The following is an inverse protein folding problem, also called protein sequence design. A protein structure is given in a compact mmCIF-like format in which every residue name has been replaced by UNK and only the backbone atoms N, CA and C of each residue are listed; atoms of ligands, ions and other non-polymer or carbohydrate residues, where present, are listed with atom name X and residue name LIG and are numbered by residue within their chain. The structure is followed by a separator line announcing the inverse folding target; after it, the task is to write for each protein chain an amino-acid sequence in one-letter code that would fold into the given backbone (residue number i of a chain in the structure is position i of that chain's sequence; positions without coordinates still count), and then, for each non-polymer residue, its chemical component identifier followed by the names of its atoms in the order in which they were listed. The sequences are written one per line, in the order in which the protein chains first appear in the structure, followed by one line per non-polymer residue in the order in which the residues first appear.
data_IF_972132446770
#
_entry.id   IF_972132446770
#
_cell.length_a   1.000
_cell.length_b   1.000
_cell.length_c   1.000
_cell.angle_alpha   90.00
_cell.angle_beta   90.00
_cell.angle_gamma   90.00
#
_symmetry.space_group_name_H-M   'P 1'
#
loop_
_entity.id
_entity.type
_entity.pdbx_description
1 polymer ?
2 non-polymer ?
3 non-polymer ?
4 non-polymer ?
5 non-polymer ?
6 water ?
#
# COMPACT_ATOMS: atom_id res chain seq x y z
N UNK A 17 -9.62 -25.27 10.54
CA UNK A 17 -9.13 -23.93 11.02
C UNK A 17 -7.74 -23.66 10.45
N UNK A 18 -7.57 -22.50 9.80
CA UNK A 18 -6.28 -22.14 9.29
C UNK A 18 -6.02 -20.72 9.79
N UNK A 19 -4.89 -20.54 10.45
CA UNK A 19 -4.54 -19.22 11.01
C UNK A 19 -3.48 -18.60 10.12
N UNK A 20 -3.75 -17.39 9.64
CA UNK A 20 -2.78 -16.62 8.88
C UNK A 20 -1.97 -15.78 9.82
N UNK A 21 -0.67 -15.73 9.59
CA UNK A 21 0.24 -14.96 10.40
C UNK A 21 1.13 -14.15 9.47
N UNK A 22 1.21 -12.84 9.71
CA UNK A 22 2.04 -11.99 8.87
C UNK A 22 3.05 -11.22 9.69
N UNK A 23 4.30 -11.31 9.24
CA UNK A 23 5.39 -10.51 9.74
C UNK A 23 6.21 -9.89 8.63
N UNK A 24 6.84 -8.76 8.93
CA UNK A 24 7.59 -8.04 7.89
C UNK A 24 9.00 -8.56 7.61
N UNK A 25 9.75 -8.82 8.67
CA UNK A 25 11.18 -9.05 8.59
C UNK A 25 11.49 -10.50 8.87
N UNK A 26 12.60 -10.94 8.30
CA UNK A 26 13.15 -12.26 8.60
C UNK A 26 13.22 -12.50 10.12
N UNK A 27 13.76 -11.53 10.85
CA UNK A 27 13.90 -11.64 12.32
C UNK A 27 12.58 -11.85 13.03
N UNK A 28 11.49 -11.33 12.46
CA UNK A 28 10.19 -11.44 13.09
C UNK A 28 9.44 -12.73 12.81
N UNK A 29 9.82 -13.45 11.75
CA UNK A 29 9.10 -14.68 11.39
C UNK A 29 9.91 -15.95 11.59
N UNK A 30 11.21 -15.80 11.74
CA UNK A 30 12.15 -16.95 11.73
C UNK A 30 11.88 -17.98 12.85
N UNK A 31 11.51 -17.50 14.04
CA UNK A 31 11.21 -18.39 15.17
C UNK A 31 9.94 -19.19 14.94
N UNK A 32 8.88 -18.54 14.44
CA UNK A 32 7.63 -19.23 14.12
C UNK A 32 7.83 -20.22 12.97
N UNK A 33 8.63 -19.82 11.99
CA UNK A 33 8.84 -20.64 10.79
C UNK A 33 9.47 -21.98 11.18
N UNK A 34 10.44 -21.91 12.07
CA UNK A 34 11.16 -23.10 12.57
C UNK A 34 10.24 -24.10 13.26
N UNK A 35 9.19 -23.61 13.90
CA UNK A 35 8.24 -24.46 14.60
C UNK A 35 7.20 -25.06 13.69
N UNK A 36 7.24 -24.77 12.40
CA UNK A 36 6.21 -25.28 11.52
C UNK A 36 6.61 -26.69 11.07
N UNK A 37 5.70 -27.64 11.30
CA UNK A 37 5.87 -29.03 10.86
C UNK A 37 5.27 -29.19 9.47
N UNK A 38 5.91 -30.05 8.66
CA UNK A 38 5.51 -30.27 7.29
C UNK A 38 5.57 -28.96 6.52
N UNK A 39 6.62 -28.18 6.77
CA UNK A 39 6.73 -26.85 6.20
C UNK A 39 6.91 -26.87 4.67
N UNK A 40 5.90 -26.37 3.95
CA UNK A 40 5.98 -26.09 2.50
C UNK A 40 6.14 -24.58 2.27
N UNK A 41 7.00 -24.21 1.33
CA UNK A 41 7.29 -22.80 1.03
C UNK A 41 6.83 -22.36 -0.37
N UNK A 42 6.09 -21.24 -0.41
CA UNK A 42 5.70 -20.60 -1.65
C UNK A 42 6.43 -19.26 -1.78
N UNK A 43 7.04 -19.01 -2.93
CA UNK A 43 7.74 -17.76 -3.18
C UNK A 43 7.02 -17.06 -4.32
N UNK A 44 6.44 -15.89 -4.06
CA UNK A 44 5.80 -15.12 -5.13
C UNK A 44 5.50 -13.67 -4.78
N UNK A 45 5.55 -12.82 -5.79
CA UNK A 45 5.36 -11.39 -5.62
C UNK A 45 6.35 -10.79 -4.67
N UNK A 46 7.55 -11.39 -4.56
CA UNK A 46 8.57 -10.95 -3.61
C UNK A 46 8.30 -11.34 -2.16
N UNK A 47 7.26 -12.15 -1.94
CA UNK A 47 6.91 -12.63 -0.61
C UNK A 47 7.24 -14.11 -0.49
N UNK A 48 7.45 -14.57 0.74
CA UNK A 48 7.49 -16.01 1.05
C UNK A 48 6.35 -16.35 2.00
N UNK A 49 5.71 -17.48 1.71
CA UNK A 49 4.64 -18.02 2.51
C UNK A 49 5.05 -19.43 2.96
N UNK A 50 5.08 -19.64 4.27
CA UNK A 50 5.40 -20.93 4.87
C UNK A 50 4.13 -21.56 5.41
N UNK A 51 3.75 -22.73 4.89
CA UNK A 51 2.53 -23.40 5.32
C UNK A 51 2.85 -24.76 5.93
N UNK A 52 1.99 -25.22 6.83
CA UNK A 52 2.24 -26.43 7.63
C UNK A 52 1.44 -26.33 8.92
N UNK A 53 1.86 -27.07 9.95
CA UNK A 53 1.13 -27.06 11.22
C UNK A 53 2.05 -26.55 12.31
N UNK A 54 1.50 -25.70 13.16
CA UNK A 54 2.18 -25.22 14.36
C UNK A 54 1.46 -25.87 15.54
N UNK A 55 2.15 -26.79 16.20
CA UNK A 55 1.56 -27.58 17.31
C UNK A 55 0.18 -28.10 16.95
N UNK A 56 0.10 -28.72 15.78
CA UNK A 56 -1.13 -29.34 15.32
C UNK A 56 -2.10 -28.48 14.54
N UNK A 57 -1.93 -27.15 14.57
CA UNK A 57 -2.90 -26.22 13.98
C UNK A 57 -2.39 -25.74 12.62
N UNK A 58 -3.26 -25.76 11.61
CA UNK A 58 -2.85 -25.37 10.26
C UNK A 58 -2.59 -23.85 10.28
N UNK A 59 -1.42 -23.46 9.81
CA UNK A 59 -1.05 -22.04 9.72
C UNK A 59 -0.46 -21.69 8.36
N UNK A 60 -0.58 -20.43 7.99
CA UNK A 60 0.14 -19.93 6.83
C UNK A 60 0.83 -18.64 7.27
N UNK A 61 2.15 -18.66 7.23
CA UNK A 61 3.03 -17.59 7.69
C UNK A 61 3.66 -16.87 6.53
N UNK A 62 3.38 -15.56 6.44
CA UNK A 62 3.85 -14.72 5.35
C UNK A 62 4.94 -13.78 5.85
N UNK A 63 6.05 -13.74 5.11
CA UNK A 63 7.08 -12.72 5.30
C UNK A 63 6.87 -11.68 4.20
N UNK A 64 6.43 -10.48 4.58
CA UNK A 64 5.90 -9.52 3.61
C UNK A 64 6.91 -8.48 3.12
N UNK A 65 7.91 -8.17 3.94
CA UNK A 65 8.77 -7.03 3.72
C UNK A 65 8.09 -5.83 4.36
N UNK A 66 8.76 -4.69 4.28
CA UNK A 66 8.48 -3.56 5.15
C UNK A 66 7.60 -2.50 4.46
N UNK A 67 6.70 -1.94 5.26
CA UNK A 67 5.89 -0.82 4.81
C UNK A 67 4.49 -1.19 4.33
N UNK A 68 3.71 -0.16 4.06
CA UNK A 68 2.29 -0.31 3.78
C UNK A 68 2.00 -1.10 2.53
N UNK A 69 2.74 -0.83 1.47
CA UNK A 69 2.44 -1.45 0.17
C UNK A 69 2.90 -2.89 0.22
N UNK A 70 4.08 -3.13 0.81
CA UNK A 70 4.61 -4.50 0.99
C UNK A 70 3.62 -5.38 1.77
N UNK A 71 3.06 -4.81 2.83
CA UNK A 71 2.10 -5.50 3.67
C UNK A 71 0.82 -5.74 2.94
N UNK A 72 0.37 -4.78 2.13
CA UNK A 72 -0.90 -4.91 1.43
C UNK A 72 -0.80 -6.00 0.38
N UNK A 73 0.30 -5.95 -0.35
CA UNK A 73 0.64 -6.97 -1.34
C UNK A 73 0.65 -8.35 -0.70
N UNK A 74 1.39 -8.45 0.40
CA UNK A 74 1.51 -9.72 1.12
C UNK A 74 0.21 -10.27 1.63
N UNK A 75 -0.57 -9.40 2.28
CA UNK A 75 -1.87 -9.79 2.80
C UNK A 75 -2.81 -10.27 1.70
N UNK A 76 -2.78 -9.58 0.56
CA UNK A 76 -3.65 -9.94 -0.53
C UNK A 76 -3.26 -11.31 -1.06
N UNK A 77 -1.97 -11.57 -1.16
CA UNK A 77 -1.47 -12.90 -1.64
C UNK A 77 -1.84 -14.01 -0.66
N UNK A 78 -1.63 -13.75 0.63
CA UNK A 78 -2.02 -14.74 1.64
C UNK A 78 -3.49 -15.08 1.61
N UNK A 79 -4.35 -14.07 1.53
CA UNK A 79 -5.76 -14.30 1.49
C UNK A 79 -6.18 -15.09 0.25
N UNK A 80 -5.63 -14.75 -0.90
CA UNK A 80 -5.99 -15.42 -2.16
C UNK A 80 -5.48 -16.85 -2.23
N UNK A 81 -4.23 -17.07 -1.82
CA UNK A 81 -3.59 -18.38 -1.98
C UNK A 81 -3.91 -19.35 -0.86
N UNK A 82 -4.04 -18.85 0.36
CA UNK A 82 -4.18 -19.73 1.52
C UNK A 82 -5.55 -19.65 2.22
N UNK A 83 -6.34 -18.63 1.95
CA UNK A 83 -7.71 -18.54 2.48
C UNK A 83 -7.79 -18.77 4.00
N UNK A 84 -6.96 -18.08 4.78
CA UNK A 84 -6.96 -18.26 6.25
C UNK A 84 -8.27 -17.78 6.85
N UNK A 85 -8.65 -18.31 8.00
CA UNK A 85 -9.91 -17.92 8.65
C UNK A 85 -9.75 -16.58 9.35
N UNK A 86 -8.53 -16.29 9.80
CA UNK A 86 -8.21 -15.05 10.52
C UNK A 86 -6.76 -14.68 10.19
N UNK A 87 -6.41 -13.41 10.38
CA UNK A 87 -5.03 -13.02 10.26
C UNK A 87 -4.52 -12.40 11.57
N UNK A 88 -3.33 -12.81 11.97
CA UNK A 88 -2.62 -12.19 13.09
C UNK A 88 -1.39 -11.48 12.56
N UNK A 89 -1.28 -10.20 12.83
CA UNK A 89 -0.05 -9.47 12.45
C UNK A 89 0.92 -9.47 13.61
N UNK A 90 2.12 -9.99 13.41
CA UNK A 90 3.07 -10.02 14.48
C UNK A 90 4.36 -9.25 14.16
N UNK A 91 5.25 -9.17 15.16
CA UNK A 91 6.48 -8.41 15.01
C UNK A 91 6.75 -7.42 16.12
N UNK A 92 7.63 -6.48 15.81
CA UNK A 92 8.05 -5.41 16.70
C UNK A 92 7.15 -4.20 16.56
N UNK A 93 7.34 -3.25 17.45
CA UNK A 93 6.63 -1.97 17.39
C UNK A 93 7.33 -0.95 18.21
N UNK A 94 7.06 0.34 17.92
CA UNK A 94 7.54 1.43 18.74
C UNK A 94 6.50 1.78 19.78
N UNK A 95 6.86 1.73 21.04
CA UNK A 95 5.91 1.94 22.11
C UNK A 95 5.62 3.40 22.35
N UNK A 96 4.36 3.72 22.54
CA UNK A 96 3.96 5.10 22.81
C UNK A 96 3.37 5.24 24.21
N UNK A 97 2.68 4.21 24.67
CA UNK A 97 2.04 4.21 25.97
C UNK A 97 3.09 4.19 27.08
N UNK A 98 2.89 5.01 28.12
CA UNK A 98 3.95 5.22 29.11
C UNK A 98 4.30 4.01 29.95
N UNK A 99 3.41 3.02 30.04
CA UNK A 99 3.68 1.83 30.85
C UNK A 99 4.41 0.74 30.09
N UNK A 100 4.70 0.96 28.80
CA UNK A 100 5.41 -0.03 27.99
C UNK A 100 6.92 0.09 28.08
N UNK A 101 7.55 -1.05 28.29
CA UNK A 101 8.97 -1.19 28.22
C UNK A 101 9.32 -2.10 27.07
N UNK A 102 10.56 -2.06 26.67
CA UNK A 102 11.05 -3.01 25.67
C UNK A 102 10.73 -4.46 26.05
N UNK A 103 10.14 -5.16 25.09
CA UNK A 103 9.69 -6.54 25.21
C UNK A 103 8.23 -6.69 25.57
N UNK A 104 7.59 -5.64 26.08
CA UNK A 104 6.17 -5.74 26.42
C UNK A 104 5.29 -5.85 25.19
N UNK A 105 4.06 -6.29 25.40
CA UNK A 105 3.14 -6.66 24.32
C UNK A 105 2.13 -5.53 24.08
N UNK A 106 1.88 -5.27 22.80
CA UNK A 106 0.73 -4.44 22.40
C UNK A 106 -0.24 -5.24 21.53
N UNK A 107 -1.54 -5.07 21.83
CA UNK A 107 -2.66 -5.66 21.11
C UNK A 107 -3.54 -4.55 20.57
N UNK A 108 -3.82 -4.60 19.28
CA UNK A 108 -4.71 -3.61 18.65
C UNK A 108 -6.13 -3.78 19.11
N UNK A 109 -6.76 -2.71 19.58
CA UNK A 109 -8.21 -2.69 19.50
C UNK A 109 -8.68 -2.01 18.24
N UNK A 110 -7.81 -1.19 17.65
CA UNK A 110 -8.11 -0.45 16.44
C UNK A 110 -6.76 -0.11 15.75
N UNK A 111 -6.79 0.06 14.43
CA UNK A 111 -5.63 0.62 13.70
C UNK A 111 -6.05 1.83 12.86
N UNK A 112 -5.15 2.79 12.74
CA UNK A 112 -5.35 4.01 11.93
C UNK A 112 -4.04 4.36 11.24
N UNK A 113 -4.16 4.94 10.07
CA UNK A 113 -2.97 5.48 9.37
C UNK A 113 -2.63 6.80 10.02
N UNK A 114 -1.40 6.99 10.49
CA UNK A 114 -1.01 8.32 11.02
C UNK A 114 -0.52 9.30 9.96
N UNK A 115 -0.33 8.83 8.73
CA UNK A 115 0.28 9.65 7.69
C UNK A 115 -0.66 9.95 6.54
N UNK A 116 -1.95 9.64 6.69
CA UNK A 116 -2.94 9.88 5.64
C UNK A 116 -3.62 11.21 5.90
N UNK A 117 -3.80 12.01 4.85
CA UNK A 117 -4.39 13.36 5.02
C UNK A 117 -5.15 13.77 3.75
N UNK A 118 -6.45 13.59 3.79
CA UNK A 118 -7.34 14.12 2.76
C UNK A 118 -8.32 15.06 3.50
N UNK A 119 -7.79 15.77 4.49
CA UNK A 119 -8.62 16.71 5.27
C UNK A 119 -9.11 17.91 4.43
N UNK A 120 -8.43 18.19 3.32
CA UNK A 120 -8.91 19.24 2.38
C UNK A 120 -10.35 19.02 1.92
N UNK A 121 -10.82 17.78 1.94
CA UNK A 121 -12.15 17.43 1.50
C UNK A 121 -13.05 16.96 2.65
N UNK A 122 -12.64 17.30 3.86
CA UNK A 122 -13.45 17.05 5.05
C UNK A 122 -13.38 15.69 5.71
N UNK A 123 -12.51 14.80 5.21
CA UNK A 123 -12.26 13.54 5.87
C UNK A 123 -11.54 13.78 7.18
N UNK A 124 -11.72 12.84 8.11
CA UNK A 124 -11.02 12.85 9.37
C UNK A 124 -9.52 12.68 9.09
N UNK A 125 -8.68 13.27 9.92
CA UNK A 125 -7.23 13.09 9.76
C UNK A 125 -6.91 11.56 9.86
N UNK A 126 -6.09 11.03 8.96
CA UNK A 126 -5.79 9.58 8.94
C UNK A 126 -6.75 8.75 8.09
N UNK A 127 -7.86 9.32 7.66
CA UNK A 127 -8.89 8.56 6.99
C UNK A 127 -8.72 8.67 5.48
N UNK A 128 -8.70 7.56 4.77
CA UNK A 128 -8.67 7.61 3.31
C UNK A 128 -10.10 7.58 2.77
N UNK A 129 -10.36 8.31 1.67
CA UNK A 129 -11.70 8.26 1.12
C UNK A 129 -12.16 6.85 0.79
N UNK A 130 -13.39 6.51 1.20
CA UNK A 130 -13.94 5.18 0.95
C UNK A 130 -13.63 4.15 2.02
N UNK A 131 -12.90 4.58 3.05
CA UNK A 131 -12.57 3.76 4.18
C UNK A 131 -13.14 4.34 5.44
N UNK A 132 -13.38 3.49 6.46
CA UNK A 132 -13.63 4.06 7.77
C UNK A 132 -12.41 4.81 8.30
N UNK A 133 -12.59 5.69 9.28
CA UNK A 133 -11.44 6.45 9.78
C UNK A 133 -10.43 5.58 10.50
N UNK A 134 -10.93 4.48 11.07
CA UNK A 134 -10.08 3.44 11.66
C UNK A 134 -10.65 2.07 11.45
N UNK A 135 -9.81 1.04 11.63
CA UNK A 135 -10.25 -0.33 11.44
C UNK A 135 -10.30 -1.00 12.80
N UNK A 136 -11.49 -1.48 13.19
CA UNK A 136 -11.66 -2.15 14.49
C UNK A 136 -11.09 -3.57 14.42
N UNK A 137 -10.25 -3.95 15.37
CA UNK A 137 -9.79 -5.32 15.46
C UNK A 137 -10.92 -6.25 15.97
N UNK A 138 -10.83 -7.51 15.62
CA UNK A 138 -11.83 -8.48 16.01
C UNK A 138 -11.91 -8.73 17.53
N UNK A 139 -13.11 -8.60 18.08
CA UNK A 139 -13.31 -8.73 19.53
C UNK A 139 -12.91 -10.10 20.08
N UNK A 140 -13.25 -11.17 19.34
CA UNK A 140 -12.90 -12.52 19.77
C UNK A 140 -11.38 -12.73 19.76
N UNK A 141 -10.71 -12.25 18.72
CA UNK A 141 -9.23 -12.33 18.68
C UNK A 141 -8.60 -11.52 19.80
N UNK A 142 -9.17 -10.36 20.10
CA UNK A 142 -8.64 -9.54 21.17
C UNK A 142 -8.78 -10.29 22.52
N UNK A 143 -9.97 -10.85 22.76
CA UNK A 143 -10.21 -11.56 24.03
C UNK A 143 -9.25 -12.73 24.19
N UNK A 144 -9.02 -13.45 23.10
CA UNK A 144 -8.07 -14.57 23.10
C UNK A 144 -6.66 -14.09 23.38
N UNK A 145 -6.26 -12.98 22.75
CA UNK A 145 -4.92 -12.47 22.98
C UNK A 145 -4.76 -12.06 24.43
N UNK A 146 -5.80 -11.47 25.03
CA UNK A 146 -5.72 -11.09 26.43
C UNK A 146 -5.53 -12.30 27.36
N UNK A 147 -6.17 -13.41 27.01
CA UNK A 147 -5.98 -14.64 27.76
C UNK A 147 -4.55 -15.12 27.67
N UNK A 148 -3.95 -15.02 26.49
CA UNK A 148 -2.54 -15.36 26.31
C UNK A 148 -1.64 -14.50 27.18
N UNK A 149 -1.93 -13.21 27.24
CA UNK A 149 -1.11 -12.30 28.03
C UNK A 149 -1.12 -12.72 29.49
N UNK A 150 -2.31 -13.06 30.00
CA UNK A 150 -2.43 -13.55 31.39
C UNK A 150 -1.69 -14.86 31.59
N UNK A 151 -1.85 -15.79 30.65
CA UNK A 151 -1.19 -17.11 30.75
C UNK A 151 0.34 -16.98 30.78
N UNK A 152 0.87 -15.99 30.05
CA UNK A 152 2.33 -15.85 29.89
C UNK A 152 2.90 -14.87 30.89
N UNK A 153 2.02 -14.29 31.72
CA UNK A 153 2.43 -13.36 32.76
C UNK A 153 3.11 -12.10 32.19
N UNK A 154 2.61 -11.56 31.08
CA UNK A 154 3.34 -10.46 30.43
C UNK A 154 2.68 -9.14 30.72
N UNK A 155 3.47 -8.07 30.61
CA UNK A 155 2.93 -6.72 30.68
C UNK A 155 2.49 -6.34 29.27
N UNK A 156 1.29 -5.80 29.15
CA UNK A 156 0.73 -5.49 27.84
C UNK A 156 -0.21 -4.30 27.92
N UNK A 157 -0.44 -3.67 26.77
CA UNK A 157 -1.39 -2.61 26.67
C UNK A 157 -2.20 -2.88 25.42
N UNK A 158 -3.52 -2.72 25.52
CA UNK A 158 -4.40 -2.87 24.39
C UNK A 158 -4.89 -1.48 23.99
N UNK A 159 -4.86 -1.14 22.69
CA UNK A 159 -5.31 0.16 22.30
C UNK A 159 -5.16 0.40 20.81
N UNK A 160 -5.27 1.65 20.43
CA UNK A 160 -5.06 2.05 19.04
C UNK A 160 -3.59 1.90 18.66
N UNK A 161 -3.34 1.24 17.53
CA UNK A 161 -2.01 1.16 16.94
C UNK A 161 -2.04 1.91 15.63
N UNK A 162 -1.07 2.81 15.43
CA UNK A 162 -1.02 3.61 14.21
C UNK A 162 0.14 3.21 13.31
N UNK A 163 -0.11 3.28 12.01
CA UNK A 163 0.85 2.83 10.99
C UNK A 163 1.11 3.93 9.97
N UNK A 164 2.36 3.98 9.49
CA UNK A 164 2.79 4.91 8.45
C UNK A 164 3.97 4.31 7.76
N UNK A 165 4.41 4.93 6.67
CA UNK A 165 5.65 4.49 5.99
C UNK A 165 6.89 5.21 6.55
N UNK A 166 6.96 5.40 7.87
CA UNK A 166 8.12 6.00 8.47
C UNK A 166 8.55 5.27 9.71
N UNK A 167 9.85 5.20 9.90
CA UNK A 167 10.42 4.71 11.16
C UNK A 167 10.55 5.89 12.09
N UNK A 168 9.80 5.86 13.20
CA UNK A 168 9.63 7.04 14.06
C UNK A 168 10.82 7.12 15.01
N UNK A 169 11.44 8.30 15.05
CA UNK A 169 12.78 8.49 15.65
C UNK A 169 12.83 9.84 16.37
N UNK A 170 11.82 10.08 17.19
CA UNK A 170 11.74 11.29 17.99
C UNK A 170 11.46 12.53 17.16
N UNK A 171 11.89 13.67 17.69
CA UNK A 171 11.76 14.96 17.00
C UNK A 171 10.28 15.20 16.63
N UNK A 172 10.09 15.89 15.52
CA UNK A 172 8.75 16.30 15.09
C UNK A 172 7.90 15.12 14.62
N UNK A 173 8.55 14.09 14.08
CA UNK A 173 7.80 12.90 13.63
C UNK A 173 7.03 12.26 14.76
N UNK A 174 7.67 12.15 15.92
CA UNK A 174 7.02 11.59 17.09
C UNK A 174 6.00 12.56 17.64
N UNK A 175 6.36 13.85 17.69
CA UNK A 175 5.45 14.84 18.28
C UNK A 175 4.15 14.92 17.48
N UNK A 176 4.25 14.83 16.18
CA UNK A 176 3.07 14.92 15.35
C UNK A 176 2.10 13.76 15.63
N UNK A 177 2.64 12.55 15.76
CA UNK A 177 1.79 11.41 16.09
C UNK A 177 1.10 11.56 17.44
N UNK A 178 1.85 11.99 18.45
CA UNK A 178 1.32 12.13 19.79
C UNK A 178 0.27 13.19 19.80
N UNK A 179 0.46 14.20 18.97
CA UNK A 179 -0.55 15.25 18.85
C UNK A 179 -1.83 14.79 18.16
N UNK A 180 -1.71 14.14 17.00
CA UNK A 180 -2.86 13.73 16.22
C UNK A 180 -3.57 12.51 16.81
N UNK A 181 -2.81 11.70 17.54
CA UNK A 181 -3.32 10.41 18.06
C UNK A 181 -2.90 10.24 19.48
N UNK A 182 -3.43 11.07 20.40
CA UNK A 182 -2.94 11.01 21.77
C UNK A 182 -3.23 9.68 22.49
N UNK A 183 -4.20 8.92 22.00
CA UNK A 183 -4.47 7.63 22.61
C UNK A 183 -3.77 6.46 21.93
N UNK A 184 -2.97 6.74 20.89
CA UNK A 184 -2.20 5.64 20.27
C UNK A 184 -1.21 5.07 21.27
N UNK A 185 -1.16 3.74 21.31
CA UNK A 185 -0.29 3.04 22.26
C UNK A 185 0.99 2.54 21.63
N UNK A 186 1.03 2.49 20.30
CA UNK A 186 2.21 2.05 19.59
C UNK A 186 2.13 2.50 18.16
N UNK A 187 3.29 2.52 17.52
CA UNK A 187 3.39 2.89 16.12
C UNK A 187 4.22 1.85 15.38
N UNK A 188 3.83 1.53 14.16
CA UNK A 188 4.65 0.68 13.28
C UNK A 188 4.30 0.99 11.81
N UNK A 189 4.61 0.08 10.87
CA UNK A 189 4.57 0.40 9.44
C UNK A 189 3.73 -0.50 8.55
N UNK A 190 3.00 -1.45 9.10
CA UNK A 190 2.27 -2.41 8.31
C UNK A 190 0.86 -2.71 8.80
N UNK A 191 0.63 -2.65 10.11
CA UNK A 191 -0.62 -3.18 10.68
C UNK A 191 -1.88 -2.65 10.00
N UNK A 192 -1.96 -1.33 9.83
CA UNK A 192 -3.17 -0.73 9.30
C UNK A 192 -3.45 -1.13 7.88
N UNK A 193 -2.36 -1.33 7.13
CA UNK A 193 -2.48 -1.74 5.74
C UNK A 193 -3.08 -3.15 5.71
N UNK A 194 -2.63 -4.02 6.61
CA UNK A 194 -3.15 -5.37 6.66
C UNK A 194 -4.61 -5.30 7.12
N UNK A 195 -4.91 -4.44 8.08
CA UNK A 195 -6.28 -4.28 8.55
C UNK A 195 -7.24 -3.79 7.45
N UNK A 196 -6.72 -2.92 6.60
CA UNK A 196 -7.43 -2.44 5.41
C UNK A 196 -7.73 -3.57 4.41
N UNK A 197 -6.75 -4.40 4.06
CA UNK A 197 -7.00 -5.52 3.16
C UNK A 197 -8.03 -6.48 3.80
N UNK A 198 -7.85 -6.75 5.10
CA UNK A 198 -8.75 -7.67 5.79
C UNK A 198 -10.15 -7.14 5.81
N UNK A 199 -10.29 -5.84 5.97
CA UNK A 199 -11.58 -5.17 5.98
C UNK A 199 -12.32 -5.38 4.66
N UNK A 200 -11.58 -5.21 3.57
CA UNK A 200 -12.13 -5.30 2.24
C UNK A 200 -12.53 -6.74 1.90
N UNK A 201 -11.87 -7.70 2.54
CA UNK A 201 -12.18 -9.13 2.35
C UNK A 201 -13.06 -9.72 3.48
N UNK A 202 -13.47 -8.91 4.45
CA UNK A 202 -14.26 -9.39 5.61
C UNK A 202 -13.59 -10.55 6.38
N UNK A 203 -12.30 -10.39 6.70
CA UNK A 203 -11.53 -11.39 7.45
C UNK A 203 -11.12 -10.83 8.82
N UNK A 204 -11.44 -11.56 9.90
CA UNK A 204 -11.03 -11.05 11.23
C UNK A 204 -9.52 -10.87 11.35
N UNK A 205 -9.14 -9.80 12.04
CA UNK A 205 -7.76 -9.33 12.14
C UNK A 205 -7.45 -8.85 13.56
N UNK A 206 -6.22 -9.10 13.98
CA UNK A 206 -5.65 -8.57 15.22
C UNK A 206 -4.12 -8.38 15.04
N UNK A 207 -3.59 -7.39 15.73
CA UNK A 207 -2.18 -7.12 15.81
C UNK A 207 -1.71 -7.54 17.18
N UNK A 208 -0.70 -8.39 17.19
CA UNK A 208 -0.03 -8.77 18.43
C UNK A 208 1.47 -8.56 18.24
N UNK A 209 1.97 -7.45 18.75
CA UNK A 209 3.37 -7.08 18.57
C UNK A 209 4.07 -6.85 19.92
N UNK A 210 5.39 -6.78 19.89
CA UNK A 210 6.17 -6.54 21.09
C UNK A 210 7.09 -5.33 20.88
N UNK A 211 7.36 -4.62 21.97
CA UNK A 211 8.04 -3.35 21.90
C UNK A 211 9.53 -3.53 21.71
N UNK A 212 10.05 -2.91 20.67
CA UNK A 212 11.48 -2.89 20.42
C UNK A 212 12.19 -1.57 20.75
N UNK A 213 11.40 -0.51 20.97
CA UNK A 213 11.95 0.83 21.17
C UNK A 213 10.78 1.72 21.53
N UNK A 214 11.04 2.95 21.95
CA UNK A 214 9.97 3.88 22.31
C UNK A 214 9.86 5.06 21.33
N UNK A 215 10.33 4.85 20.10
CA UNK A 215 10.08 5.77 18.97
C UNK A 215 10.69 7.15 19.18
N UNK A 216 11.68 7.22 20.07
CA UNK A 216 12.39 8.51 20.38
C UNK A 216 13.66 8.61 19.55
N UNK A 217 14.52 9.58 19.85
CA UNK A 217 15.72 9.81 19.04
C UNK A 217 16.75 8.68 19.14
N UNK A 218 16.58 7.77 20.10
CA UNK A 218 17.45 6.57 20.17
C UNK A 218 16.79 5.31 19.60
N UNK A 219 15.69 5.46 18.87
CA UNK A 219 14.85 4.30 18.54
C UNK A 219 15.53 3.36 17.59
N UNK A 220 16.43 3.89 16.76
CA UNK A 220 17.15 3.07 15.77
C UNK A 220 18.16 2.18 16.47
N UNK A 221 18.76 2.73 17.52
CA UNK A 221 19.72 1.98 18.33
C UNK A 221 19.03 0.94 19.19
N UNK A 222 17.93 1.34 19.82
CA UNK A 222 17.14 0.41 20.60
C UNK A 222 16.61 -0.71 19.72
N UNK A 223 16.10 -0.39 18.52
CA UNK A 223 15.60 -1.38 17.61
C UNK A 223 16.67 -2.42 17.29
N UNK A 224 17.86 -1.94 16.94
CA UNK A 224 18.93 -2.87 16.62
C UNK A 224 19.23 -3.80 17.81
N UNK A 225 19.21 -3.25 19.01
CA UNK A 225 19.59 -4.00 20.22
C UNK A 225 18.49 -4.98 20.63
N UNK A 226 17.24 -4.57 20.47
CA UNK A 226 16.11 -5.32 21.03
C UNK A 226 15.10 -5.91 20.07
N UNK A 227 15.39 -5.89 18.77
CA UNK A 227 14.55 -6.58 17.79
C UNK A 227 14.41 -8.07 18.14
N UNK A 228 15.52 -8.70 18.51
CA UNK A 228 15.50 -10.13 18.84
C UNK A 228 14.58 -10.45 20.02
N UNK A 229 14.68 -9.65 21.08
CA UNK A 229 13.75 -9.75 22.23
C UNK A 229 12.27 -9.56 21.85
N UNK A 230 11.97 -8.52 21.08
CA UNK A 230 10.62 -8.25 20.58
C UNK A 230 10.08 -9.43 19.73
N UNK A 231 10.94 -9.97 18.86
CA UNK A 231 10.54 -11.18 18.10
C UNK A 231 10.27 -12.36 19.00
N UNK A 232 11.07 -12.55 20.05
CA UNK A 232 10.90 -13.69 20.93
C UNK A 232 9.58 -13.54 21.68
N UNK A 233 9.26 -12.35 22.17
CA UNK A 233 8.03 -12.18 22.98
C UNK A 233 6.76 -12.20 22.12
N UNK A 234 6.82 -11.61 20.94
CA UNK A 234 5.66 -11.68 20.05
C UNK A 234 5.46 -13.12 19.58
N UNK A 235 6.56 -13.86 19.36
CA UNK A 235 6.46 -15.29 19.00
C UNK A 235 5.80 -16.11 20.11
N UNK A 236 6.20 -15.91 21.36
CA UNK A 236 5.54 -16.58 22.47
C UNK A 236 4.06 -16.33 22.45
N UNK A 237 3.68 -15.05 22.30
CA UNK A 237 2.29 -14.69 22.22
C UNK A 237 1.55 -15.39 21.06
N UNK A 238 2.16 -15.39 19.88
CA UNK A 238 1.49 -15.88 18.72
C UNK A 238 1.31 -17.39 18.78
N UNK A 239 2.36 -18.10 19.21
CA UNK A 239 2.27 -19.55 19.40
C UNK A 239 1.14 -19.92 20.37
N UNK A 240 1.05 -19.19 21.49
CA UNK A 240 -0.02 -19.40 22.45
C UNK A 240 -1.39 -19.10 21.86
N UNK A 241 -1.49 -18.01 21.10
CA UNK A 241 -2.74 -17.58 20.51
C UNK A 241 -3.24 -18.59 19.47
N UNK A 242 -2.34 -19.12 18.68
CA UNK A 242 -2.71 -20.11 17.65
C UNK A 242 -3.39 -21.28 18.36
N UNK A 243 -2.80 -21.70 19.48
CA UNK A 243 -3.30 -22.87 20.20
C UNK A 243 -4.67 -22.57 20.78
N UNK A 244 -4.84 -21.37 21.36
CA UNK A 244 -6.11 -20.97 21.93
C UNK A 244 -7.21 -20.85 20.90
N UNK A 245 -6.86 -20.43 19.69
CA UNK A 245 -7.87 -20.24 18.65
C UNK A 245 -8.29 -21.57 18.02
N UNK A 246 -7.40 -22.57 17.99
CA UNK A 246 -7.76 -23.89 17.45
C UNK A 246 -8.92 -24.50 18.25
N UNK A 247 -8.83 -24.35 19.57
CA UNK A 247 -9.81 -24.89 20.51
C UNK A 247 -11.13 -24.13 20.49
N UNK B 10 7.51 -5.72 -26.93
CA UNK B 10 6.76 -6.45 -25.86
C UNK B 10 6.12 -7.73 -26.38
N UNK B 11 6.41 -8.84 -25.71
CA UNK B 11 5.92 -10.17 -26.07
C UNK B 11 4.75 -10.59 -25.16
N UNK B 12 3.56 -10.86 -25.74
CA UNK B 12 2.43 -11.37 -24.95
C UNK B 12 2.74 -12.67 -24.19
N UNK B 13 2.26 -12.75 -22.94
CA UNK B 13 2.41 -13.96 -22.11
C UNK B 13 1.48 -15.07 -22.60
N UNK B 14 0.26 -14.70 -22.97
CA UNK B 14 -0.73 -15.64 -23.46
C UNK B 14 -0.73 -15.55 -24.96
N UNK B 15 -1.86 -15.90 -25.57
CA UNK B 15 -1.97 -15.82 -27.02
C UNK B 15 -1.72 -14.38 -27.47
N UNK B 16 -2.58 -13.45 -27.08
CA UNK B 16 -2.48 -12.07 -27.55
C UNK B 16 -2.16 -11.12 -26.40
N UNK B 17 -1.79 -9.89 -26.75
CA UNK B 17 -1.45 -8.90 -25.74
C UNK B 17 -2.67 -8.58 -24.88
N UNK B 18 -2.46 -8.53 -23.57
CA UNK B 18 -3.52 -8.11 -22.65
C UNK B 18 -2.98 -6.95 -21.79
N UNK B 19 -3.68 -5.82 -21.87
CA UNK B 19 -3.24 -4.58 -21.21
C UNK B 19 -4.03 -4.32 -19.93
N UNK B 20 -3.32 -4.22 -18.79
CA UNK B 20 -3.97 -3.87 -17.51
C UNK B 20 -4.03 -2.37 -17.40
N UNK B 21 -5.16 -1.85 -16.90
CA UNK B 21 -5.30 -0.42 -16.66
C UNK B 21 -5.84 -0.26 -15.26
N UNK B 22 -5.24 0.66 -14.51
CA UNK B 22 -5.72 0.92 -13.15
C UNK B 22 -6.05 2.41 -12.93
N UNK B 23 -7.24 2.68 -12.39
CA UNK B 23 -7.61 4.04 -11.97
C UNK B 23 -8.23 3.94 -10.59
N UNK B 24 -8.13 5.01 -9.80
CA UNK B 24 -8.62 5.03 -8.42
C UNK B 24 -10.11 5.30 -8.30
N UNK B 25 -10.56 6.33 -8.99
CA UNK B 25 -11.90 6.90 -8.80
C UNK B 25 -12.85 6.52 -9.91
N UNK B 26 -14.15 6.47 -9.59
CA UNK B 26 -15.17 6.26 -10.59
C UNK B 26 -14.97 7.20 -11.79
N UNK B 27 -14.76 8.48 -11.50
CA UNK B 27 -14.62 9.49 -12.54
C UNK B 27 -13.43 9.21 -13.48
N UNK B 28 -12.43 8.57 -12.95
CA UNK B 28 -11.21 8.23 -13.71
C UNK B 28 -11.34 6.97 -14.58
N UNK B 29 -12.23 6.06 -14.24
CA UNK B 29 -12.39 4.86 -14.99
C UNK B 29 -13.64 4.78 -15.89
N UNK B 30 -14.62 5.65 -15.62
CA UNK B 30 -15.93 5.56 -16.24
C UNK B 30 -15.92 5.65 -17.77
N UNK B 31 -15.08 6.53 -18.33
CA UNK B 31 -15.06 6.71 -19.77
C UNK B 31 -14.44 5.52 -20.47
N UNK B 32 -13.36 5.00 -19.92
CA UNK B 32 -12.73 3.78 -20.42
C UNK B 32 -13.65 2.58 -20.30
N UNK B 33 -14.36 2.48 -19.18
CA UNK B 33 -15.25 1.35 -18.96
C UNK B 33 -16.32 1.28 -20.05
N UNK B 34 -16.89 2.43 -20.37
CA UNK B 34 -17.92 2.57 -21.41
C UNK B 34 -17.47 2.18 -22.79
N UNK B 35 -16.17 2.19 -23.07
CA UNK B 35 -15.66 1.83 -24.37
C UNK B 35 -15.34 0.36 -24.49
N UNK B 36 -15.38 -0.39 -23.39
CA UNK B 36 -15.03 -1.81 -23.43
C UNK B 36 -16.16 -2.64 -24.05
N UNK B 37 -15.80 -3.40 -25.08
CA UNK B 37 -16.74 -4.29 -25.73
C UNK B 37 -16.77 -5.63 -25.04
N UNK B 38 -17.94 -6.26 -25.05
CA UNK B 38 -18.16 -7.54 -24.41
C UNK B 38 -17.72 -7.52 -22.95
N UNK B 39 -17.99 -6.40 -22.30
CA UNK B 39 -17.50 -6.16 -20.94
C UNK B 39 -18.11 -7.08 -19.89
N UNK B 40 -17.27 -7.62 -19.03
CA UNK B 40 -17.76 -8.36 -17.88
C UNK B 40 -17.10 -7.77 -16.62
N UNK B 41 -17.85 -7.76 -15.53
CA UNK B 41 -17.39 -7.19 -14.28
C UNK B 41 -17.22 -8.24 -13.20
N UNK B 42 -16.08 -8.23 -12.54
CA UNK B 42 -15.93 -8.98 -11.30
C UNK B 42 -15.65 -8.01 -10.17
N UNK B 43 -16.23 -8.32 -9.01
CA UNK B 43 -16.00 -7.54 -7.80
C UNK B 43 -15.29 -8.46 -6.78
N UNK B 44 -14.15 -8.00 -6.27
CA UNK B 44 -13.51 -8.68 -5.13
C UNK B 44 -12.55 -7.76 -4.39
N UNK B 45 -12.48 -7.95 -3.08
CA UNK B 45 -11.56 -7.20 -2.27
C UNK B 45 -11.84 -5.71 -2.31
N UNK B 46 -13.11 -5.33 -2.52
CA UNK B 46 -13.51 -3.93 -2.62
C UNK B 46 -13.19 -3.29 -3.97
N UNK B 47 -12.72 -4.10 -4.92
CA UNK B 47 -12.25 -3.62 -6.22
C UNK B 47 -13.17 -4.15 -7.31
N UNK B 48 -13.36 -3.37 -8.36
CA UNK B 48 -14.10 -3.86 -9.55
C UNK B 48 -13.12 -3.97 -10.67
N UNK B 49 -13.20 -5.05 -11.43
CA UNK B 49 -12.39 -5.27 -12.62
C UNK B 49 -13.33 -5.49 -13.80
N UNK B 50 -13.07 -4.77 -14.89
CA UNK B 50 -13.88 -4.82 -16.09
C UNK B 50 -13.01 -5.39 -17.18
N UNK B 51 -13.41 -6.51 -17.75
CA UNK B 51 -12.61 -7.15 -18.81
C UNK B 51 -13.37 -7.17 -20.13
N UNK B 52 -12.63 -7.25 -21.22
CA UNK B 52 -13.22 -7.17 -22.56
C UNK B 52 -12.24 -6.56 -23.53
N UNK B 53 -12.76 -6.06 -24.64
CA UNK B 53 -11.90 -5.52 -25.70
C UNK B 53 -12.08 -4.03 -25.85
N UNK B 54 -10.97 -3.34 -25.99
CA UNK B 54 -11.00 -1.93 -26.25
C UNK B 54 -10.42 -1.77 -27.65
N UNK B 55 -11.27 -1.40 -28.60
CA UNK B 55 -10.88 -1.30 -30.02
C UNK B 55 -10.10 -2.53 -30.47
N UNK B 56 -10.62 -3.70 -30.12
CA UNK B 56 -10.01 -4.98 -30.48
C UNK B 56 -8.92 -5.55 -29.59
N UNK B 57 -8.42 -4.77 -28.63
CA UNK B 57 -7.34 -5.24 -27.77
C UNK B 57 -7.90 -5.67 -26.42
N UNK B 58 -7.45 -6.83 -25.95
CA UNK B 58 -7.90 -7.34 -24.67
C UNK B 58 -7.38 -6.44 -23.56
N UNK B 59 -8.31 -5.92 -22.74
CA UNK B 59 -7.95 -5.11 -21.58
C UNK B 59 -8.59 -5.62 -20.29
N UNK B 60 -7.97 -5.28 -19.17
CA UNK B 60 -8.54 -5.51 -17.86
C UNK B 60 -8.39 -4.20 -17.11
N UNK B 61 -9.51 -3.59 -16.78
CA UNK B 61 -9.53 -2.27 -16.17
C UNK B 61 -9.99 -2.41 -14.71
N UNK B 62 -9.18 -1.93 -13.79
CA UNK B 62 -9.52 -2.05 -12.39
C UNK B 62 -9.72 -0.67 -11.76
N UNK B 63 -10.78 -0.56 -10.94
CA UNK B 63 -11.09 0.63 -10.15
C UNK B 63 -10.68 0.30 -8.71
N UNK B 64 -9.63 0.93 -8.26
CA UNK B 64 -8.96 0.50 -7.02
C UNK B 64 -9.44 1.16 -5.75
N UNK B 65 -10.03 2.34 -5.87
CA UNK B 65 -10.10 3.21 -4.72
C UNK B 65 -8.80 3.97 -4.45
N UNK B 66 -8.84 4.83 -3.46
CA UNK B 66 -7.81 5.87 -3.30
C UNK B 66 -6.71 5.50 -2.30
N UNK B 67 -5.47 5.77 -2.69
CA UNK B 67 -4.39 5.70 -1.76
C UNK B 67 -3.50 4.49 -1.98
N UNK B 68 -2.42 4.45 -1.21
CA UNK B 68 -1.34 3.46 -1.47
C UNK B 68 -1.79 2.00 -1.31
N UNK B 69 -2.50 1.73 -0.22
CA UNK B 69 -2.94 0.39 0.10
C UNK B 69 -4.02 -0.09 -0.87
N UNK B 70 -5.01 0.77 -1.15
CA UNK B 70 -6.06 0.45 -2.08
C UNK B 70 -5.48 0.07 -3.44
N UNK B 71 -4.53 0.87 -3.91
CA UNK B 71 -3.86 0.66 -5.19
C UNK B 71 -3.02 -0.62 -5.16
N UNK B 72 -2.32 -0.86 -4.06
CA UNK B 72 -1.48 -2.08 -3.94
C UNK B 72 -2.34 -3.34 -3.95
N UNK B 73 -3.42 -3.30 -3.18
CA UNK B 73 -4.37 -4.42 -3.16
C UNK B 73 -4.94 -4.61 -4.57
N UNK B 74 -5.38 -3.52 -5.20
CA UNK B 74 -5.94 -3.59 -6.53
C UNK B 74 -4.96 -4.18 -7.54
N UNK B 75 -3.77 -3.64 -7.58
CA UNK B 75 -2.72 -4.11 -8.51
C UNK B 75 -2.43 -5.60 -8.32
N UNK B 76 -2.40 -6.05 -7.06
CA UNK B 76 -2.11 -7.46 -6.78
C UNK B 76 -3.19 -8.37 -7.32
N UNK B 77 -4.45 -7.98 -7.10
CA UNK B 77 -5.60 -8.70 -7.64
C UNK B 77 -5.58 -8.74 -9.16
N UNK B 78 -5.19 -7.63 -9.78
CA UNK B 78 -5.26 -7.54 -11.25
C UNK B 78 -4.23 -8.49 -11.83
N UNK B 79 -3.04 -8.48 -11.25
CA UNK B 79 -1.95 -9.34 -11.70
C UNK B 79 -2.35 -10.81 -11.52
N UNK B 80 -2.84 -11.16 -10.34
CA UNK B 80 -3.20 -12.54 -10.01
C UNK B 80 -4.37 -13.08 -10.82
N UNK B 81 -5.43 -12.29 -10.99
CA UNK B 81 -6.63 -12.77 -11.66
C UNK B 81 -6.67 -12.59 -13.17
N UNK B 82 -5.97 -11.58 -13.68
CA UNK B 82 -6.06 -11.26 -15.09
C UNK B 82 -4.76 -11.44 -15.85
N UNK B 83 -3.63 -11.53 -15.16
CA UNK B 83 -2.33 -11.77 -15.79
C UNK B 83 -2.01 -10.85 -16.99
N UNK B 84 -2.16 -9.52 -16.82
CA UNK B 84 -1.91 -8.60 -17.93
C UNK B 84 -0.43 -8.60 -18.31
N UNK B 85 -0.12 -8.24 -19.54
CA UNK B 85 1.29 -8.18 -19.94
C UNK B 85 2.00 -6.92 -19.42
N UNK B 86 1.22 -5.86 -19.22
CA UNK B 86 1.74 -4.58 -18.77
C UNK B 86 0.64 -3.89 -17.96
N UNK B 87 1.00 -2.90 -17.16
CA UNK B 87 -0.03 -2.09 -16.48
C UNK B 87 0.19 -0.61 -16.77
N UNK B 88 -0.90 0.06 -17.13
CA UNK B 88 -0.95 1.50 -17.25
C UNK B 88 -1.81 2.07 -16.09
N UNK B 89 -1.25 3.01 -15.34
CA UNK B 89 -2.01 3.74 -14.30
C UNK B 89 -2.53 5.03 -14.91
N UNK B 90 -3.85 5.22 -14.88
CA UNK B 90 -4.51 6.37 -15.52
C UNK B 90 -5.15 7.22 -14.42
N UNK B 91 -5.63 8.40 -14.79
CA UNK B 91 -6.33 9.29 -13.87
C UNK B 91 -5.78 10.69 -13.83
N UNK B 92 -6.15 11.39 -12.76
CA UNK B 92 -5.75 12.75 -12.54
C UNK B 92 -4.39 12.85 -11.78
N UNK B 93 -3.82 14.05 -11.70
CA UNK B 93 -2.64 14.30 -10.91
C UNK B 93 -2.52 15.80 -10.58
N UNK B 94 -1.79 16.09 -9.52
CA UNK B 94 -1.41 17.46 -9.24
C UNK B 94 -0.11 17.79 -9.97
N UNK B 95 -0.14 18.84 -10.77
CA UNK B 95 1.01 19.28 -11.54
C UNK B 95 2.02 20.05 -10.73
N UNK B 96 3.28 19.66 -10.81
CA UNK B 96 4.34 20.39 -10.12
C UNK B 96 5.23 21.20 -11.05
N UNK B 97 5.44 20.71 -12.25
CA UNK B 97 6.28 21.43 -13.24
C UNK B 97 5.54 22.68 -13.65
N UNK B 98 6.26 23.79 -13.73
CA UNK B 98 5.60 25.11 -13.91
C UNK B 98 4.90 25.25 -15.24
N UNK B 99 5.32 24.49 -16.25
CA UNK B 99 4.70 24.58 -17.58
C UNK B 99 3.36 23.84 -17.72
N UNK B 100 2.95 23.10 -16.70
CA UNK B 100 1.74 22.30 -16.80
C UNK B 100 0.49 23.14 -16.58
N UNK B 101 -0.49 22.88 -17.43
CA UNK B 101 -1.83 23.44 -17.29
C UNK B 101 -2.81 22.33 -17.07
N UNK B 102 -3.98 22.65 -16.54
CA UNK B 102 -5.04 21.65 -16.41
C UNK B 102 -5.33 20.98 -17.75
N UNK B 103 -5.55 19.66 -17.72
CA UNK B 103 -5.69 18.82 -18.90
C UNK B 103 -4.42 18.27 -19.50
N UNK B 104 -3.28 18.90 -19.20
CA UNK B 104 -2.02 18.39 -19.79
C UNK B 104 -1.66 17.02 -19.25
N UNK B 105 -0.85 16.29 -20.03
CA UNK B 105 -0.46 14.92 -19.73
C UNK B 105 0.82 14.86 -18.94
N UNK B 106 0.87 13.94 -18.01
CA UNK B 106 2.14 13.59 -17.35
C UNK B 106 2.39 12.11 -17.49
N UNK B 107 3.63 11.77 -17.90
CA UNK B 107 4.10 10.41 -18.04
C UNK B 107 5.22 10.15 -17.04
N UNK B 108 5.17 9.03 -16.34
CA UNK B 108 6.23 8.69 -15.43
C UNK B 108 7.45 8.20 -16.20
N UNK B 109 8.61 8.79 -15.95
CA UNK B 109 9.85 8.01 -16.14
C UNK B 109 10.32 7.26 -14.88
N UNK B 110 9.78 7.66 -13.73
CA UNK B 110 10.14 7.03 -12.48
C UNK B 110 9.07 7.42 -11.47
N UNK B 111 8.90 6.58 -10.47
CA UNK B 111 8.06 6.91 -9.32
C UNK B 111 8.79 6.74 -7.99
N UNK B 112 8.47 7.61 -7.04
CA UNK B 112 9.01 7.49 -5.67
C UNK B 112 7.92 7.82 -4.68
N UNK B 113 8.06 7.27 -3.47
CA UNK B 113 7.17 7.71 -2.35
C UNK B 113 7.65 9.03 -1.80
N UNK B 114 6.80 10.06 -1.67
CA UNK B 114 7.28 11.29 -1.08
C UNK B 114 7.16 11.30 0.44
N UNK B 115 6.46 10.30 0.99
CA UNK B 115 6.18 10.25 2.41
C UNK B 115 6.82 9.08 3.16
N UNK B 116 7.74 8.35 2.50
CA UNK B 116 8.41 7.22 3.14
C UNK B 116 9.70 7.74 3.78
N UNK B 117 9.97 7.37 5.05
CA UNK B 117 11.14 7.90 5.74
C UNK B 117 11.71 6.87 6.70
N UNK B 118 12.69 6.13 6.18
CA UNK B 118 13.47 5.24 7.04
C UNK B 118 14.93 5.76 7.05
N UNK B 119 15.08 7.06 7.03
CA UNK B 119 16.42 7.67 7.00
C UNK B 119 17.22 7.39 8.31
N UNK B 120 16.55 6.99 9.40
CA UNK B 120 17.26 6.68 10.65
C UNK B 120 18.26 5.54 10.47
N UNK B 121 18.04 4.69 9.46
CA UNK B 121 18.93 3.57 9.17
C UNK B 121 19.75 3.78 7.90
N UNK B 122 19.80 5.01 7.41
CA UNK B 122 20.69 5.38 6.33
C UNK B 122 20.07 5.36 4.95
N UNK B 123 18.81 4.95 4.86
CA UNK B 123 18.13 4.91 3.60
C UNK B 123 17.93 6.30 3.05
N UNK B 124 17.95 6.40 1.73
CA UNK B 124 17.57 7.61 1.03
C UNK B 124 16.15 8.01 1.40
N UNK B 125 15.92 9.31 1.52
CA UNK B 125 14.57 9.77 1.81
C UNK B 125 13.62 9.25 0.71
N UNK B 126 12.47 8.70 1.10
CA UNK B 126 11.53 8.09 0.17
C UNK B 126 11.71 6.60 -0.13
N UNK B 127 12.87 6.05 0.24
CA UNK B 127 13.17 4.66 -0.02
C UNK B 127 12.71 3.78 1.14
N UNK B 128 12.00 2.70 0.82
CA UNK B 128 11.67 1.71 1.82
C UNK B 128 12.68 0.59 1.81
N UNK B 129 12.97 0.02 3.01
CA UNK B 129 13.95 -1.07 3.01
C UNK B 129 13.55 -2.21 2.11
N UNK B 130 14.49 -2.74 1.31
CA UNK B 130 14.22 -3.83 0.41
C UNK B 130 13.79 -3.40 -0.99
N UNK B 131 13.51 -2.12 -1.16
CA UNK B 131 13.17 -1.52 -2.44
C UNK B 131 14.28 -0.59 -2.95
N UNK B 132 14.34 -0.34 -4.28
CA UNK B 132 15.18 0.72 -4.81
C UNK B 132 14.61 2.05 -4.34
N UNK B 133 15.37 3.12 -4.43
CA UNK B 133 14.91 4.42 -3.96
C UNK B 133 13.77 4.90 -4.83
N UNK B 134 13.76 4.47 -6.08
CA UNK B 134 12.69 4.81 -7.02
C UNK B 134 12.51 3.69 -7.99
N UNK B 135 11.31 3.62 -8.55
CA UNK B 135 10.94 2.61 -9.48
C UNK B 135 10.96 3.19 -10.88
N UNK B 136 11.81 2.67 -11.75
CA UNK B 136 11.88 3.22 -13.11
C UNK B 136 10.80 2.60 -13.98
N UNK B 137 10.11 3.42 -14.77
CA UNK B 137 9.05 2.93 -15.62
C UNK B 137 9.64 2.28 -16.87
N UNK B 138 8.88 1.42 -17.51
CA UNK B 138 9.36 0.66 -18.68
C UNK B 138 9.64 1.55 -19.90
N UNK B 139 10.86 1.45 -20.43
CA UNK B 139 11.28 2.25 -21.58
C UNK B 139 10.38 2.14 -22.79
N UNK B 140 9.92 0.92 -23.08
CA UNK B 140 9.05 0.73 -24.25
C UNK B 140 7.69 1.40 -24.10
N UNK B 141 7.11 1.32 -22.89
CA UNK B 141 5.88 2.02 -22.57
C UNK B 141 6.00 3.55 -22.63
N UNK B 142 7.11 4.10 -22.11
CA UNK B 142 7.40 5.56 -22.19
C UNK B 142 7.47 5.96 -23.67
N UNK B 143 8.24 5.23 -24.47
CA UNK B 143 8.40 5.56 -25.87
C UNK B 143 7.08 5.54 -26.66
N UNK B 144 6.24 4.54 -26.39
CA UNK B 144 4.91 4.48 -26.99
C UNK B 144 4.01 5.63 -26.52
N UNK B 145 4.05 5.92 -25.23
CA UNK B 145 3.30 7.09 -24.74
C UNK B 145 3.75 8.41 -25.41
N UNK B 146 5.06 8.62 -25.55
CA UNK B 146 5.60 9.82 -26.21
C UNK B 146 5.09 9.92 -27.65
N UNK B 147 5.09 8.79 -28.35
CA UNK B 147 4.53 8.71 -29.71
C UNK B 147 3.05 9.10 -29.78
N UNK B 148 2.26 8.62 -28.82
CA UNK B 148 0.86 9.01 -28.73
C UNK B 148 0.70 10.50 -28.47
N UNK B 149 1.50 11.03 -27.57
CA UNK B 149 1.46 12.46 -27.24
C UNK B 149 1.65 13.33 -28.49
N UNK B 150 2.64 12.95 -29.28
CA UNK B 150 2.98 13.66 -30.51
C UNK B 150 1.86 13.59 -31.54
N UNK B 151 1.30 12.39 -31.69
CA UNK B 151 0.24 12.17 -32.67
C UNK B 151 -1.02 12.93 -32.32
N UNK B 152 -1.34 13.02 -31.03
CA UNK B 152 -2.53 13.72 -30.57
C UNK B 152 -2.27 15.22 -30.37
N UNK B 153 -1.02 15.63 -30.53
CA UNK B 153 -0.60 17.03 -30.41
C UNK B 153 -0.96 17.62 -29.06
N UNK B 154 -0.64 16.87 -28.02
CA UNK B 154 -0.93 17.29 -26.66
C UNK B 154 0.33 17.83 -26.00
N UNK B 155 0.13 18.68 -24.99
CA UNK B 155 1.21 19.14 -24.14
C UNK B 155 1.40 18.10 -23.03
N UNK B 156 2.64 17.71 -22.82
CA UNK B 156 2.99 16.69 -21.84
C UNK B 156 4.33 16.95 -21.20
N UNK B 157 4.47 16.50 -19.94
CA UNK B 157 5.76 16.41 -19.29
C UNK B 157 6.04 14.96 -18.89
N UNK B 158 7.27 14.54 -19.15
CA UNK B 158 7.81 13.24 -18.72
C UNK B 158 8.78 13.46 -17.55
N UNK B 159 8.60 12.71 -16.47
CA UNK B 159 9.49 12.84 -15.33
C UNK B 159 9.12 12.01 -14.14
N UNK B 160 9.72 12.39 -13.03
CA UNK B 160 9.46 11.79 -11.74
C UNK B 160 8.08 12.14 -11.22
N UNK B 161 7.30 11.11 -10.92
CA UNK B 161 5.99 11.30 -10.28
C UNK B 161 6.11 10.77 -8.86
N UNK B 162 5.64 11.52 -7.89
CA UNK B 162 5.78 11.09 -6.51
C UNK B 162 4.39 10.78 -5.92
N UNK B 163 4.33 9.79 -5.03
CA UNK B 163 3.05 9.37 -4.42
C UNK B 163 3.11 9.39 -2.93
N UNK B 164 1.96 9.65 -2.30
CA UNK B 164 1.84 9.58 -0.86
C UNK B 164 0.36 9.52 -0.51
N UNK B 165 0.03 9.28 0.75
CA UNK B 165 -1.36 9.17 1.17
C UNK B 165 -1.91 10.53 1.61
N UNK B 166 -1.59 11.56 0.86
CA UNK B 166 -2.08 12.92 1.17
C UNK B 166 -2.49 13.64 -0.09
N UNK B 167 -3.53 14.44 0.02
CA UNK B 167 -3.94 15.33 -1.06
C UNK B 167 -3.19 16.64 -0.82
N UNK B 168 -2.36 17.02 -1.80
CA UNK B 168 -1.50 18.18 -1.64
C UNK B 168 -2.22 19.47 -1.98
N UNK B 169 -2.15 20.44 -1.09
CA UNK B 169 -2.97 21.66 -1.10
C UNK B 169 -2.17 22.86 -0.60
N UNK B 170 -1.00 23.06 -1.18
CA UNK B 170 -0.17 24.24 -0.91
C UNK B 170 0.51 24.16 0.45
N UNK B 171 0.92 25.34 0.92
CA UNK B 171 1.57 25.47 2.23
C UNK B 171 2.71 24.47 2.40
N UNK B 172 2.85 23.97 3.61
CA UNK B 172 4.00 23.17 3.97
C UNK B 172 4.03 21.84 3.25
N UNK B 173 2.85 21.27 2.98
CA UNK B 173 2.77 19.99 2.30
C UNK B 173 3.42 20.03 0.93
N UNK B 174 3.09 21.04 0.16
CA UNK B 174 3.69 21.24 -1.14
C UNK B 174 5.19 21.62 -1.02
N UNK B 175 5.51 22.53 -0.10
CA UNK B 175 6.89 23.01 0.09
C UNK B 175 7.85 21.83 0.39
N UNK B 176 7.39 20.87 1.19
CA UNK B 176 8.19 19.71 1.57
C UNK B 176 8.51 18.82 0.35
N UNK B 177 7.51 18.60 -0.50
CA UNK B 177 7.70 17.78 -1.69
C UNK B 177 8.71 18.46 -2.61
N UNK B 178 8.54 19.77 -2.81
CA UNK B 178 9.44 20.48 -3.72
C UNK B 178 10.86 20.49 -3.19
N UNK B 179 11.00 20.57 -1.88
CA UNK B 179 12.32 20.52 -1.24
C UNK B 179 12.97 19.15 -1.40
N UNK B 180 12.21 18.09 -1.14
CA UNK B 180 12.76 16.72 -1.12
C UNK B 180 12.91 16.12 -2.51
N UNK B 181 12.07 16.56 -3.43
CA UNK B 181 12.01 16.01 -4.81
C UNK B 181 11.89 17.18 -5.79
N UNK B 182 12.99 17.93 -5.96
CA UNK B 182 12.95 19.06 -6.84
C UNK B 182 12.72 18.70 -8.31
N UNK B 183 13.00 17.47 -8.72
CA UNK B 183 12.76 17.03 -10.09
C UNK B 183 11.34 16.48 -10.32
N UNK B 184 10.55 16.35 -9.26
CA UNK B 184 9.22 15.76 -9.40
C UNK B 184 8.35 16.70 -10.26
N UNK B 185 7.67 16.10 -11.23
CA UNK B 185 6.84 16.87 -12.15
C UNK B 185 5.34 16.81 -11.81
N UNK B 186 4.97 15.79 -11.04
CA UNK B 186 3.61 15.60 -10.58
C UNK B 186 3.55 14.82 -9.27
N UNK B 187 2.42 14.98 -8.57
CA UNK B 187 2.16 14.29 -7.33
C UNK B 187 0.76 13.66 -7.39
N UNK B 188 0.66 12.46 -6.85
CA UNK B 188 -0.61 11.77 -6.71
C UNK B 188 -0.58 10.78 -5.53
N UNK B 189 -1.53 9.82 -5.47
CA UNK B 189 -1.67 8.98 -4.28
C UNK B 189 -1.59 7.46 -4.50
N UNK B 190 -1.36 7.01 -5.74
CA UNK B 190 -1.36 5.60 -6.03
C UNK B 190 -0.18 5.05 -6.86
N UNK B 191 0.42 5.90 -7.68
CA UNK B 191 1.24 5.40 -8.81
C UNK B 191 2.43 4.56 -8.33
N UNK B 192 3.08 5.05 -7.28
CA UNK B 192 4.31 4.39 -6.75
C UNK B 192 3.95 3.05 -6.13
N UNK B 193 2.79 2.97 -5.48
CA UNK B 193 2.29 1.71 -4.97
C UNK B 193 2.13 0.67 -6.05
N UNK B 194 1.54 1.05 -7.19
CA UNK B 194 1.37 0.13 -8.27
C UNK B 194 2.73 -0.25 -8.86
N UNK B 195 3.60 0.74 -8.98
CA UNK B 195 4.97 0.48 -9.51
C UNK B 195 5.69 -0.55 -8.62
N UNK B 196 5.56 -0.37 -7.32
CA UNK B 196 6.15 -1.28 -6.33
C UNK B 196 5.61 -2.72 -6.54
N UNK B 197 4.29 -2.89 -6.65
CA UNK B 197 3.70 -4.21 -6.90
C UNK B 197 4.30 -4.76 -8.22
N UNK B 198 4.25 -3.95 -9.25
CA UNK B 198 4.76 -4.37 -10.57
C UNK B 198 6.24 -4.76 -10.55
N UNK B 199 7.04 -4.05 -9.76
CA UNK B 199 8.45 -4.37 -9.54
C UNK B 199 8.60 -5.79 -8.97
N UNK B 200 7.82 -6.08 -7.94
CA UNK B 200 7.90 -7.38 -7.27
C UNK B 200 7.47 -8.55 -8.15
N UNK B 201 6.59 -8.29 -9.11
CA UNK B 201 6.13 -9.30 -10.04
C UNK B 201 6.82 -9.21 -11.39
N UNK B 202 7.74 -8.27 -11.53
CA UNK B 202 8.45 -8.03 -12.79
C UNK B 202 7.53 -7.82 -13.98
N UNK B 203 6.57 -6.92 -13.82
CA UNK B 203 5.64 -6.58 -14.89
C UNK B 203 5.87 -5.11 -15.30
N UNK B 204 6.02 -4.87 -16.62
CA UNK B 204 6.19 -3.50 -17.12
C UNK B 204 5.04 -2.53 -16.71
N UNK B 205 5.43 -1.34 -16.24
CA UNK B 205 4.50 -0.35 -15.71
C UNK B 205 4.77 1.02 -16.30
N UNK B 206 3.70 1.82 -16.47
CA UNK B 206 3.83 3.26 -16.75
C UNK B 206 2.62 4.01 -16.17
N UNK B 207 2.84 5.27 -15.82
CA UNK B 207 1.80 6.21 -15.40
C UNK B 207 1.51 7.15 -16.56
N UNK B 208 0.24 7.24 -16.94
CA UNK B 208 -0.20 8.20 -17.94
C UNK B 208 -1.43 8.89 -17.37
N UNK B 209 -1.17 10.02 -16.74
CA UNK B 209 -2.21 10.79 -16.05
C UNK B 209 -2.34 12.17 -16.68
N UNK B 210 -3.31 12.93 -16.21
CA UNK B 210 -3.56 14.27 -16.70
C UNK B 210 -3.86 15.19 -15.55
N UNK B 211 -3.48 16.44 -15.74
CA UNK B 211 -3.48 17.41 -14.65
C UNK B 211 -4.86 18.01 -14.29
N UNK B 212 -5.23 17.92 -13.03
CA UNK B 212 -6.49 18.43 -12.49
C UNK B 212 -6.32 19.69 -11.66
N UNK B 213 -5.09 19.99 -11.25
CA UNK B 213 -4.76 21.06 -10.31
C UNK B 213 -3.23 21.12 -10.22
N UNK B 214 -2.70 22.16 -9.57
CA UNK B 214 -1.24 22.28 -9.43
C UNK B 214 -0.82 22.21 -7.95
N UNK B 215 -1.62 21.54 -7.13
CA UNK B 215 -1.25 21.12 -5.77
C UNK B 215 -0.97 22.26 -4.81
N UNK B 216 -1.52 23.42 -5.15
CA UNK B 216 -1.32 24.65 -4.39
C UNK B 216 -2.53 24.91 -3.50
N UNK B 217 -2.64 26.12 -2.94
CA UNK B 217 -3.71 26.38 -1.99
C UNK B 217 -5.13 26.37 -2.60
N UNK B 218 -5.21 26.48 -3.93
CA UNK B 218 -6.45 26.35 -4.70
C UNK B 218 -6.74 24.91 -5.19
N UNK B 219 -5.92 23.94 -4.79
CA UNK B 219 -5.98 22.64 -5.47
C UNK B 219 -7.28 21.89 -5.24
N UNK B 220 -7.91 22.09 -4.09
CA UNK B 220 -9.17 21.42 -3.81
C UNK B 220 -10.27 21.94 -4.75
N UNK B 221 -10.27 23.25 -4.98
CA UNK B 221 -11.24 23.86 -5.88
C UNK B 221 -10.95 23.48 -7.30
N UNK B 222 -9.68 23.55 -7.71
CA UNK B 222 -9.29 23.11 -9.05
C UNK B 222 -9.63 21.65 -9.30
N UNK B 223 -9.27 20.78 -8.37
CA UNK B 223 -9.54 19.35 -8.52
C UNK B 223 -11.03 19.09 -8.80
N UNK B 224 -11.90 19.71 -8.02
CA UNK B 224 -13.30 19.48 -8.20
C UNK B 224 -13.79 19.95 -9.59
N UNK B 225 -13.30 21.09 -10.07
CA UNK B 225 -13.74 21.60 -11.36
C UNK B 225 -13.13 20.86 -12.55
N UNK B 226 -11.93 20.32 -12.38
CA UNK B 226 -11.17 19.81 -13.50
C UNK B 226 -10.84 18.33 -13.46
N UNK B 227 -11.40 17.63 -12.49
CA UNK B 227 -11.31 16.16 -12.48
C UNK B 227 -11.84 15.59 -13.80
N UNK B 228 -12.99 16.07 -14.26
CA UNK B 228 -13.59 15.57 -15.50
C UNK B 228 -12.69 15.79 -16.72
N UNK B 229 -12.04 16.94 -16.81
CA UNK B 229 -11.15 17.23 -17.91
C UNK B 229 -9.94 16.33 -17.89
N UNK B 230 -9.41 16.10 -16.70
CA UNK B 230 -8.26 15.25 -16.53
C UNK B 230 -8.61 13.82 -16.91
N UNK B 231 -9.76 13.34 -16.45
CA UNK B 231 -10.22 12.00 -16.87
C UNK B 231 -10.35 11.86 -18.41
N UNK B 232 -10.93 12.87 -19.02
CA UNK B 232 -11.11 12.91 -20.48
C UNK B 232 -9.78 12.80 -21.23
N UNK B 233 -8.80 13.61 -20.85
CA UNK B 233 -7.50 13.58 -21.55
C UNK B 233 -6.70 12.33 -21.25
N UNK B 234 -6.67 11.90 -20.00
CA UNK B 234 -5.97 10.66 -19.68
C UNK B 234 -6.60 9.48 -20.43
N UNK B 235 -7.93 9.47 -20.53
CA UNK B 235 -8.66 8.42 -21.28
C UNK B 235 -8.27 8.42 -22.74
N UNK B 236 -8.21 9.61 -23.31
CA UNK B 236 -7.80 9.77 -24.72
C UNK B 236 -6.41 9.16 -24.90
N UNK B 237 -5.45 9.51 -24.03
CA UNK B 237 -4.11 8.95 -24.09
C UNK B 237 -4.08 7.42 -23.97
N UNK B 238 -4.82 6.90 -22.99
CA UNK B 238 -4.75 5.47 -22.68
C UNK B 238 -5.32 4.66 -23.84
N UNK B 239 -6.43 5.11 -24.38
CA UNK B 239 -7.06 4.47 -25.51
C UNK B 239 -6.05 4.39 -26.68
N UNK B 240 -5.36 5.50 -26.90
CA UNK B 240 -4.42 5.64 -28.02
C UNK B 240 -3.24 4.74 -27.78
N UNK B 241 -2.78 4.70 -26.54
CA UNK B 241 -1.64 3.86 -26.17
C UNK B 241 -1.98 2.38 -26.30
N UNK B 242 -3.17 1.98 -25.87
CA UNK B 242 -3.52 0.56 -25.93
C UNK B 242 -3.42 0.10 -27.38
N UNK B 243 -3.94 0.91 -28.29
CA UNK B 243 -3.88 0.65 -29.74
C UNK B 243 -2.43 0.57 -30.23
N UNK B 244 -1.62 1.55 -29.85
CA UNK B 244 -0.22 1.55 -30.24
C UNK B 244 0.53 0.31 -29.72
N UNK B 245 0.25 -0.09 -28.48
CA UNK B 245 0.94 -1.27 -27.92
C UNK B 245 0.56 -2.56 -28.60
N UNK B 246 -0.72 -2.72 -28.93
CA UNK B 246 -1.20 -3.98 -29.50
C UNK B 246 -0.98 -4.10 -31.00
N UNK B 247 -0.95 -2.96 -31.69
CA UNK B 247 -0.91 -2.93 -33.15
C UNK B 247 0.29 -2.14 -33.68
N UNK B 248 1.48 -2.51 -33.21
CA UNK B 248 2.73 -1.91 -33.69
C UNK B 248 3.01 -0.53 -33.10
#
# INVERSE_FOLDING_TARGET
MHHHHHHGGLVPRGSHMKIGIIGAMEEEVTLLRDKIDNRQTITLGGCEIYTGQLNGTEVALLKSGIGKVAAALGATLLLEHCKPDVIINTGSAGGLASTLKVGDIVVSDETRYHDADVTAFGYEYGQLPGCPAGFKADDKLIAAAESCIRELNLNAVRGLIVSGDAFINGSVGLAKIRHNFPDAVAVEMEATAIAHVCHNFNVPFVVVRAISDVADQQSHLSFDEFLAVAAKQSTLMVETLVQKLAHG
MHHHHHHGGLVPRGSHMKIGIIGAMEEEVTLLRDKIDNRQTITLGGCEIYTGQLNGTEVALLKSGIGKVAAALGATLLLEHCKPDVIINTGSAGGLASTLKVGDIVVSDETRYHDADVTAFGYEYGQLPGCPAGFKADDKLIAAAESCIRELNLNAVRGLIVSGDAFINGSVGLAKIRHNFPDAVAVEMEATAIAHVCHNFNVPFVVVRAISDVADQQSHLSFDEFLAVAAKQSTLMVETLVQKLAHG
#
